data_IF_359735075268
#
_entry.id   IF_359735075268
#
_cell.length_a   1.000
_cell.length_b   1.000
_cell.length_c   1.000
_cell.angle_alpha   90.00
_cell.angle_beta   90.00
_cell.angle_gamma   90.00
#
_symmetry.space_group_name_H-M   'P 1'
#
loop_
_entity.id
_entity.type
_entity.pdbx_description
1 polymer ?
#
# COMPACT_ATOMS: atom_id res chain seq x y z
N UNK A 1 4.14 -25.07 -71.37
CA UNK A 1 4.35 -24.36 -70.56
C UNK A 1 3.23 -23.90 -69.52
N UNK A 2 2.25 -23.37 -70.14
CA UNK A 2 1.49 -23.64 -68.84
C UNK A 2 0.10 -23.68 -67.56
N UNK A 3 0.90 -25.12 -67.63
CA UNK A 3 0.71 -26.07 -66.65
C UNK A 3 1.85 -25.97 -65.13
N UNK A 4 3.25 -25.96 -65.95
CA UNK A 4 4.53 -25.69 -65.04
C UNK A 4 3.97 -24.55 -64.17
N UNK A 5 3.50 -23.45 -64.55
CA UNK A 5 3.14 -21.91 -64.00
C UNK A 5 1.90 -21.90 -63.28
N UNK A 6 0.73 -22.93 -63.41
CA UNK A 6 -0.29 -22.70 -62.80
C UNK A 6 0.13 -23.58 -61.39
N UNK A 7 1.02 -24.71 -61.51
CA UNK A 7 0.98 -25.63 -60.19
C UNK A 7 2.07 -24.81 -58.99
N UNK A 8 3.10 -23.55 -59.92
CA UNK A 8 3.89 -23.09 -59.22
C UNK A 8 3.12 -21.93 -58.54
N UNK A 9 2.30 -21.39 -58.95
CA UNK A 9 1.13 -20.32 -58.61
C UNK A 9 0.57 -21.26 -57.05
N UNK A 10 -0.30 -22.05 -57.53
CA UNK A 10 -1.24 -22.89 -56.67
C UNK A 10 -0.36 -23.29 -54.99
N UNK A 11 0.87 -23.91 -55.44
CA UNK A 11 2.11 -24.22 -54.20
C UNK A 11 1.81 -22.90 -53.43
N UNK A 12 2.40 -21.86 -53.92
CA UNK A 12 2.41 -20.31 -53.50
C UNK A 12 1.45 -19.91 -52.60
N UNK A 13 0.24 -20.11 -53.62
CA UNK A 13 -1.11 -19.70 -52.17
C UNK A 13 -1.32 -20.76 -51.45
N UNK A 14 -0.93 -21.88 -51.48
CA UNK A 14 -1.46 -23.05 -50.25
C UNK A 14 -0.20 -22.72 -49.30
N UNK A 15 1.21 -22.42 -49.20
CA UNK A 15 1.75 -22.00 -48.20
C UNK A 15 1.32 -20.66 -47.65
N UNK A 16 0.78 -19.99 -48.55
CA UNK A 16 0.85 -18.32 -48.20
C UNK A 16 -0.77 -18.34 -46.99
N UNK A 17 -1.53 -19.32 -47.70
CA UNK A 17 -2.61 -19.11 -47.04
C UNK A 17 -2.83 -20.10 -45.53
N UNK A 18 -1.69 -20.98 -45.68
CA UNK A 18 -1.10 -21.38 -44.18
C UNK A 18 -0.57 -20.68 -43.34
N UNK A 19 0.47 -19.91 -43.47
CA UNK A 19 1.05 -18.44 -43.29
C UNK A 19 0.08 -17.66 -42.71
N UNK A 20 -0.91 -17.38 -43.36
CA UNK A 20 -1.55 -16.38 -43.19
C UNK A 20 -3.02 -16.31 -41.51
N UNK A 21 -2.69 -17.90 -41.90
CA UNK A 21 -3.86 -18.28 -41.26
C UNK A 21 -3.07 -18.76 -39.38
N UNK A 22 -2.39 -19.09 -39.66
CA UNK A 22 -1.03 -19.43 -38.51
C UNK A 22 -0.75 -17.99 -37.89
N UNK A 23 -0.83 -16.75 -38.70
CA UNK A 23 -0.18 -15.45 -38.64
C UNK A 23 -1.64 -15.17 -37.73
N UNK A 24 -3.05 -15.28 -38.38
CA UNK A 24 -3.84 -14.77 -37.87
C UNK A 24 -4.33 -15.33 -36.10
N UNK A 25 -3.89 -16.64 -35.89
CA UNK A 25 -4.33 -17.71 -35.00
C UNK A 25 -3.18 -17.33 -33.64
N UNK A 26 -2.01 -16.66 -34.36
CA UNK A 26 -1.26 -16.15 -33.33
C UNK A 26 -1.85 -14.56 -32.83
N UNK A 27 -1.78 -13.61 -33.89
CA UNK A 27 -2.86 -12.97 -33.17
C UNK A 27 -4.11 -12.65 -32.44
N UNK A 28 -5.27 -13.87 -32.61
CA UNK A 28 -5.92 -13.86 -31.96
C UNK A 28 -5.31 -14.35 -30.45
N UNK A 29 -4.45 -15.16 -30.62
CA UNK A 29 -3.97 -15.91 -28.90
C UNK A 29 -3.31 -14.47 -28.20
N UNK A 30 -2.68 -13.75 -29.02
CA UNK A 30 -1.80 -12.24 -28.46
C UNK A 30 -3.07 -11.01 -27.60
N UNK A 31 -4.29 -11.28 -28.75
CA UNK A 31 -5.08 -10.94 -28.19
C UNK A 31 -6.01 -11.35 -27.32
N UNK A 32 -6.03 -12.41 -27.05
CA UNK A 32 -6.72 -13.26 -25.86
C UNK A 32 -5.95 -12.83 -24.28
N UNK A 33 -4.21 -13.59 -24.90
CA UNK A 33 -3.65 -12.99 -23.45
C UNK A 33 -3.58 -11.63 -23.48
N UNK A 34 -3.29 -10.70 -23.79
CA UNK A 34 -3.87 -8.94 -23.69
C UNK A 34 -5.11 -8.80 -22.93
N UNK A 35 -6.32 -9.08 -23.08
CA UNK A 35 -7.27 -9.48 -22.57
C UNK A 35 -7.94 -10.18 -21.29
N UNK A 36 -6.97 -11.02 -21.40
CA UNK A 36 -6.64 -11.49 -19.73
C UNK A 36 -5.85 -10.13 -18.86
N UNK A 37 -4.87 -9.61 -19.18
CA UNK A 37 -3.85 -8.88 -18.64
C UNK A 37 -4.83 -7.63 -18.18
N UNK A 38 -5.39 -7.24 -19.17
CA UNK A 38 -6.45 -6.11 -18.67
C UNK A 38 -7.48 -5.92 -17.88
N UNK A 39 -8.14 -7.29 -17.66
CA UNK A 39 -9.05 -7.90 -16.73
C UNK A 39 -8.77 -7.81 -15.44
N UNK A 40 -7.28 -8.73 -15.23
CA UNK A 40 -6.61 -8.61 -14.42
C UNK A 40 -5.95 -7.20 -13.58
N UNK A 41 -5.65 -6.38 -14.40
CA UNK A 41 -5.55 -5.26 -13.65
C UNK A 41 -6.47 -4.51 -13.46
N UNK A 42 -7.76 -4.25 -14.16
CA UNK A 42 -9.15 -3.51 -13.91
C UNK A 42 -9.89 -4.32 -12.73
N UNK A 43 -9.64 -5.23 -12.29
CA UNK A 43 -10.01 -6.20 -10.96
C UNK A 43 -9.13 -5.41 -9.68
N UNK A 44 -7.56 -5.34 -9.84
CA UNK A 44 -6.90 -4.73 -8.84
C UNK A 44 -7.56 -3.35 -8.59
N UNK A 45 -7.54 -2.74 -9.65
CA UNK A 45 -8.28 -1.36 -9.42
C UNK A 45 -9.47 -1.17 -9.00
N UNK A 46 -10.66 -2.01 -8.99
CA UNK A 46 -11.67 -1.90 -8.26
C UNK A 46 -11.67 -2.21 -7.31
N UNK A 47 -10.48 -3.48 -6.98
CA UNK A 47 -10.63 -4.34 -5.49
C UNK A 47 -9.72 -2.69 -4.87
N UNK A 48 -8.86 -1.54 -4.96
CA UNK A 48 -8.10 -1.01 -4.56
C UNK A 48 -9.31 0.56 -4.36
N UNK A 49 -9.74 0.60 -5.39
CA UNK A 49 -11.21 1.86 -5.01
C UNK A 49 -12.04 1.79 -4.11
N UNK A 50 -12.62 0.46 -4.08
CA UNK A 50 -13.82 0.28 -3.07
C UNK A 50 -12.78 -0.28 -1.41
N UNK A 51 -11.85 -0.23 -1.45
CA UNK A 51 -10.88 -0.57 0.05
C UNK A 51 -10.82 1.55 0.43
N UNK A 52 -10.27 1.83 -0.79
CA UNK A 52 -9.86 3.26 -0.58
C UNK A 52 -11.24 3.93 0.12
N UNK A 53 -11.97 4.06 -0.76
CA UNK A 53 -13.65 4.52 -0.40
C UNK A 53 -13.89 3.95 1.43
N UNK A 54 -13.76 3.06 1.92
CA UNK A 54 -14.34 2.59 3.00
C UNK A 54 -12.73 3.54 3.66
N UNK A 55 -11.65 3.48 3.59
CA UNK A 55 -10.41 3.59 4.06
C UNK A 55 -10.65 5.39 3.85
N UNK A 56 -10.93 5.83 3.08
CA UNK A 56 -11.76 7.20 3.11
C UNK A 56 -12.66 7.57 4.29
N UNK A 57 -13.58 7.74 4.29
CA UNK A 57 -14.58 7.41 5.34
C UNK A 57 -14.12 7.40 6.86
N UNK A 58 -13.34 6.46 7.13
CA UNK A 58 -12.86 6.04 8.11
C UNK A 58 -12.00 7.76 8.91
N UNK A 59 -10.72 7.70 7.79
CA UNK A 59 -10.11 8.55 7.57
C UNK A 59 -10.91 10.33 8.05
N UNK A 60 -12.01 10.41 7.82
CA UNK A 60 -12.85 11.67 7.44
C UNK A 60 -13.35 11.77 8.58
N UNK A 61 -14.01 10.56 9.09
CA UNK A 61 -14.72 10.36 10.72
C UNK A 61 -13.28 11.01 12.06
N UNK A 62 -12.36 9.96 11.63
CA UNK A 62 -11.46 10.01 12.48
C UNK A 62 -10.48 11.33 12.61
N UNK A 63 -10.56 12.16 11.95
CA UNK A 63 -9.65 13.28 11.33
C UNK A 63 -9.89 14.62 11.41
N UNK A 64 -11.38 15.02 11.89
CA UNK A 64 -12.48 15.77 11.72
C UNK A 64 -11.34 16.63 13.70
N UNK A 65 -10.84 15.96 14.25
CA UNK A 65 -9.84 17.24 15.31
C UNK A 65 -8.46 17.55 14.75
N UNK A 66 -8.38 17.12 13.58
CA UNK A 66 -6.82 17.60 12.83
C UNK A 66 -6.95 19.17 12.61
N UNK A 67 -8.13 19.71 12.18
CA UNK A 67 -8.31 21.24 11.88
C UNK A 67 -8.30 22.13 13.04
N UNK A 68 -8.26 21.61 14.51
CA UNK A 68 -8.05 22.10 15.88
C UNK A 68 -6.92 22.72 15.88
N UNK A 69 -6.85 23.92 16.77
CA UNK A 69 -5.67 24.78 16.87
C UNK A 69 -5.18 24.29 18.03
N UNK A 70 -6.21 23.42 19.22
CA UNK A 70 -5.62 22.71 20.63
C UNK A 70 -5.04 21.57 20.07
N UNK A 71 -5.78 20.88 18.99
CA UNK A 71 -5.20 19.97 18.54
C UNK A 71 -4.01 19.46 17.68
N UNK A 72 -3.72 20.77 17.34
CA UNK A 72 -2.26 21.10 16.22
C UNK A 72 -0.99 21.27 17.68
N UNK A 73 -1.25 22.09 18.63
CA UNK A 73 -0.11 22.37 19.76
C UNK A 73 -0.24 21.35 20.71
N UNK A 74 -0.98 20.60 21.05
CA UNK A 74 -0.72 19.26 21.35
C UNK A 74 -0.08 18.23 20.59
N UNK A 75 -0.10 18.52 19.77
CA UNK A 75 0.62 17.21 18.68
C UNK A 75 2.04 18.01 18.55
N UNK A 76 1.96 19.32 18.55
CA UNK A 76 3.10 19.72 18.50
C UNK A 76 4.10 19.69 19.54
N UNK A 77 3.83 19.55 20.62
CA UNK A 77 4.46 19.19 21.87
C UNK A 77 4.67 18.11 22.15
N UNK A 78 3.91 16.39 22.01
CA UNK A 78 4.03 15.15 21.96
C UNK A 78 5.30 15.29 21.13
N UNK A 79 5.15 15.30 19.82
CA UNK A 79 6.18 15.06 18.35
C UNK A 79 6.76 15.93 18.14
N UNK A 80 6.96 16.72 18.70
CA UNK A 80 8.41 17.90 18.45
C UNK A 80 9.46 17.91 19.90
N UNK A 81 8.08 18.29 20.89
CA UNK A 81 8.82 19.49 21.95
C UNK A 81 9.36 17.84 22.88
N UNK A 82 8.37 16.86 22.70
CA UNK A 82 8.81 15.06 23.18
C UNK A 82 7.74 15.37 24.57
N UNK A 83 7.17 15.78 24.60
CA UNK A 83 6.25 16.61 25.79
C UNK A 83 5.33 14.98 26.37
N UNK A 84 5.41 14.01 26.57
CA UNK A 84 5.29 12.74 26.64
C UNK A 84 4.17 12.43 28.27
N UNK A 85 4.12 13.37 28.83
CA UNK A 85 2.94 13.62 30.53
C UNK A 85 2.18 13.81 29.56
N UNK A 86 1.77 14.07 28.97
CA UNK A 86 0.46 14.81 28.65
C UNK A 86 -0.67 13.81 27.71
N UNK A 87 0.63 12.39 27.24
CA UNK A 87 -0.66 10.90 26.94
C UNK A 87 -1.01 10.48 28.16
N UNK A 88 -0.75 11.25 29.60
CA UNK A 88 -1.40 10.24 30.81
C UNK A 88 -2.55 10.73 30.85
N UNK A 89 -2.84 12.15 30.51
CA UNK A 89 -4.16 12.30 30.19
C UNK A 89 -4.69 12.06 29.06
N UNK A 90 -6.20 11.30 29.69
CA UNK A 90 -7.14 10.27 28.67
C UNK A 90 -7.59 11.30 27.66
N UNK A 91 -7.91 12.45 27.93
CA UNK A 91 -8.50 13.04 26.88
C UNK A 91 -7.77 13.35 25.60
N UNK A 92 -6.64 13.72 26.08
CA UNK A 92 -5.40 14.02 24.80
C UNK A 92 -4.94 12.19 24.71
N UNK A 93 -5.44 11.72 25.15
CA UNK A 93 -4.61 9.94 24.72
C UNK A 93 -5.90 9.68 23.78
N UNK A 94 -6.81 10.29 24.04
CA UNK A 94 -8.26 9.53 23.26
C UNK A 94 -7.75 10.44 21.54
N UNK A 95 -8.22 11.67 21.44
CA UNK A 95 -8.32 12.54 20.41
C UNK A 95 -6.55 11.62 19.89
N UNK A 96 -5.54 11.80 20.31
CA UNK A 96 -3.92 11.26 19.71
C UNK A 96 -4.90 10.11 18.89
N UNK A 97 -5.33 8.65 19.74
CA UNK A 97 -5.95 7.64 19.09
C UNK A 97 -6.89 7.95 17.74
N UNK A 98 -7.76 8.50 18.18
CA UNK A 98 -8.70 8.79 16.67
C UNK A 98 -7.63 9.38 15.36
N UNK A 99 -6.42 10.24 16.25
CA UNK A 99 -5.55 10.99 14.50
C UNK A 99 -4.96 9.75 14.07
N UNK A 100 -4.17 9.00 15.55
CA UNK A 100 -3.25 7.62 14.64
C UNK A 100 -4.18 6.57 14.02
N UNK A 101 -5.73 6.57 14.75
CA UNK A 101 -6.20 4.84 14.13
C UNK A 101 -6.33 5.71 12.22
N UNK A 102 -6.67 7.17 11.64
CA UNK A 102 -7.00 7.72 10.39
C UNK A 102 -5.34 7.54 10.01
N UNK A 103 -3.87 7.77 10.69
CA UNK A 103 -2.66 7.24 10.00
C UNK A 103 -2.45 6.29 9.73
N UNK A 104 -3.15 4.72 10.51
CA UNK A 104 -3.10 3.30 10.66
C UNK A 104 -3.86 2.95 9.52
N UNK A 105 -4.49 3.30 8.99
CA UNK A 105 -5.37 2.90 7.74
C UNK A 105 -5.03 3.39 6.86
N UNK A 106 -4.49 4.42 6.48
CA UNK A 106 -3.40 4.77 5.55
C UNK A 106 -2.39 3.87 5.48
N UNK A 107 -1.68 3.70 6.13
CA UNK A 107 -0.41 3.14 5.80
C UNK A 107 -0.48 1.64 5.32
N UNK A 108 -2.02 0.99 6.15
CA UNK A 108 -1.88 -0.68 5.75
C UNK A 108 -2.64 -0.10 4.45
N UNK A 109 -3.60 0.64 3.92
CA UNK A 109 -3.54 0.67 2.48
C UNK A 109 -2.38 0.75 1.55
N UNK A 110 -1.61 1.96 1.88
CA UNK A 110 -0.55 1.93 1.54
C UNK A 110 0.36 0.03 0.86
N UNK A 111 0.47 -0.12 2.00
CA UNK A 111 0.69 -2.12 1.81
C UNK A 111 -0.10 -2.98 1.10
N UNK A 112 -1.83 -2.50 1.25
CA UNK A 112 -2.48 -3.72 0.29
C UNK A 112 -2.13 -2.95 -0.86
N UNK A 113 -2.11 -1.43 -1.74
CA UNK A 113 -1.71 -1.23 -2.96
C UNK A 113 -0.58 -1.78 -3.29
N UNK A 114 0.73 -2.25 -2.78
CA UNK A 114 2.00 -2.28 -2.75
C UNK A 114 1.61 -4.22 -3.52
N UNK A 115 1.09 -4.85 -2.39
CA UNK A 115 0.62 -6.02 -2.75
C UNK A 115 0.35 -6.30 -4.15
N UNK A 116 -0.96 -5.70 -4.32
CA UNK A 116 -1.63 -5.95 -5.36
C UNK A 116 -0.68 -5.24 -6.66
N UNK A 117 0.26 -4.68 -6.39
CA UNK A 117 1.13 -3.87 -7.76
C UNK A 117 0.82 -2.60 -8.42
N UNK A 118 -0.35 -1.81 -7.67
CA UNK A 118 -0.68 -0.61 -7.70
C UNK A 118 0.27 0.31 -7.09
N UNK A 119 1.29 -0.26 -6.35
CA UNK A 119 2.31 0.88 -5.67
C UNK A 119 3.76 1.11 -5.99
N UNK A 120 4.46 1.20 -6.19
CA UNK A 120 6.05 1.70 -6.54
C UNK A 120 6.34 1.25 -5.24
N UNK A 121 7.90 0.58 -5.29
CA UNK A 121 8.28 0.55 -4.09
C UNK A 121 8.97 2.06 -3.34
N UNK A 122 9.40 2.46 -3.35
CA UNK A 122 9.67 4.20 -3.06
C UNK A 122 8.30 4.88 -1.99
N UNK A 123 7.19 4.37 -2.58
CA UNK A 123 6.46 5.13 -1.53
C UNK A 123 6.12 4.40 -1.22
N UNK A 124 6.34 3.25 -1.38
CA UNK A 124 5.45 2.27 0.00
C UNK A 124 6.91 1.86 0.98
N UNK A 125 7.91 2.02 0.71
CA UNK A 125 9.13 2.13 1.51
C UNK A 125 8.79 3.03 2.36
N UNK A 126 8.53 4.47 2.50
CA UNK A 126 8.29 5.67 2.72
C UNK A 126 7.18 5.18 4.10
N UNK A 127 6.13 4.74 3.17
CA UNK A 127 5.20 4.38 4.34
C UNK A 127 5.45 2.88 5.48
N UNK A 128 5.97 1.80 5.20
CA UNK A 128 6.08 1.64 5.96
C UNK A 128 7.69 1.73 6.76
N UNK A 129 8.25 2.71 6.81
CA UNK A 129 9.51 3.41 7.59
C UNK A 129 8.80 4.23 8.45
N UNK A 130 7.52 5.01 8.08
CA UNK A 130 6.68 5.84 9.09
C UNK A 130 5.76 5.18 9.91
N UNK A 131 5.13 3.64 9.32
CA UNK A 131 4.91 2.80 10.30
C UNK A 131 5.68 2.52 11.27
N UNK A 132 6.71 2.06 10.78
CA UNK A 132 8.29 1.12 11.71
C UNK A 132 8.59 2.17 12.62
N UNK A 133 8.09 3.83 12.45
CA UNK A 133 8.74 4.55 13.87
C UNK A 133 7.72 5.20 14.55
N UNK A 134 6.06 4.69 14.43
CA UNK A 134 4.95 5.00 15.02
C UNK A 134 4.48 3.90 15.37
N UNK A 135 4.78 2.48 15.28
CA UNK A 135 4.79 1.60 16.28
C UNK A 135 4.40 1.26 17.30
N UNK A 136 5.53 2.05 18.30
CA UNK A 136 5.61 1.79 19.91
C UNK A 136 4.46 2.96 20.25
N UNK A 137 4.29 4.16 19.42
CA UNK A 137 2.94 4.42 20.00
C UNK A 137 1.30 3.44 19.75
N UNK A 138 1.80 3.55 18.59
CA UNK A 138 0.35 2.16 18.20
C UNK A 138 0.25 1.53 18.93
N UNK A 139 1.11 0.37 19.88
CA UNK A 139 0.94 -0.09 20.65
C UNK A 139 0.33 0.19 22.30
N UNK A 140 1.65 1.75 22.34
CA UNK A 140 0.84 2.17 23.68
C UNK A 140 -1.04 2.67 23.26
N UNK A 141 -0.90 2.96 22.37
CA UNK A 141 -2.73 3.47 22.09
C UNK A 141 -3.52 1.95 21.96
N UNK A 142 -3.15 0.93 22.43
CA UNK A 142 -3.73 -0.82 21.70
C UNK A 142 -4.16 -0.58 20.82
N UNK A 143 -3.60 0.20 19.54
CA UNK A 143 -3.41 -0.45 18.14
C UNK A 143 -2.74 -1.47 17.35
N UNK A 144 -3.40 -2.70 18.11
CA UNK A 144 -2.55 -3.49 17.51
C UNK A 144 -2.36 -4.17 16.16
N UNK A 145 -1.53 -4.11 15.07
CA UNK A 145 -1.09 -4.09 13.60
C UNK A 145 -1.31 -5.83 13.95
N UNK A 146 -0.95 -6.86 14.45
CA UNK A 146 -0.99 -7.71 14.48
C UNK A 146 -2.16 -8.51 14.68
N UNK A 147 -2.61 -8.00 15.43
CA UNK A 147 -4.14 -8.93 15.28
C UNK A 147 -5.09 -8.12 14.02
N UNK A 148 -5.04 -7.00 13.77
CA UNK A 148 -5.66 -6.54 12.29
C UNK A 148 -4.90 -7.23 11.00
N UNK A 149 -4.09 -6.81 10.89
CA UNK A 149 -3.09 -7.36 9.45
C UNK A 149 -1.95 -7.94 9.78
N UNK A 150 -1.83 -9.48 10.38
CA UNK A 150 -1.06 -10.26 10.74
C UNK A 150 0.68 -10.35 9.22
N UNK A 151 -0.20 -10.67 8.10
CA UNK A 151 1.06 -10.49 7.31
C UNK A 151 1.76 -8.89 6.90
N UNK A 152 0.90 -7.88 7.06
CA UNK A 152 1.29 -6.38 7.53
C UNK A 152 2.39 -6.25 8.58
N UNK A 153 1.97 -6.87 9.62
CA UNK A 153 2.49 -6.66 10.69
C UNK A 153 4.12 -7.57 10.63
N UNK A 154 4.22 -8.82 10.00
CA UNK A 154 5.12 -9.48 9.73
C UNK A 154 6.20 -8.78 9.45
N UNK A 155 5.36 -8.38 8.08
CA UNK A 155 6.67 -7.65 6.77
C UNK A 155 7.23 -6.22 7.32
N UNK A 156 6.64 -5.68 8.56
CA UNK A 156 6.96 -4.84 9.32
C UNK A 156 8.07 -4.79 10.04
N UNK A 157 7.62 -6.29 10.84
CA UNK A 157 8.92 -6.42 11.86
C UNK A 157 10.48 -7.03 10.75
N UNK A 158 10.05 -7.67 9.25
CA UNK A 158 11.42 -7.62 8.99
C UNK A 158 11.84 -6.49 8.30
N UNK A 159 11.11 -5.08 7.65
CA UNK A 159 11.53 -3.89 7.49
C UNK A 159 12.76 -2.99 8.45
N UNK A 160 11.96 -3.48 9.62
CA UNK A 160 13.02 -2.89 11.04
C UNK A 160 14.04 -3.30 10.44
N UNK A 161 14.53 -4.80 10.14
CA UNK A 161 15.59 -5.55 10.16
C UNK A 161 16.29 -4.61 8.73
N UNK A 162 15.65 -3.75 8.26
CA UNK A 162 16.69 -3.89 6.60
C UNK A 162 17.56 -2.48 6.88
N UNK A 163 18.10 -2.69 6.09
CA UNK A 163 18.62 -1.05 5.65
C UNK A 163 18.34 -0.17 5.24
N UNK A 164 17.01 0.20 5.00
CA UNK A 164 16.03 0.80 4.46
C UNK A 164 15.46 1.89 5.56
N UNK A 165 15.60 0.91 7.07
CA UNK A 165 14.78 1.42 7.82
C UNK A 165 16.00 2.62 8.39
N UNK A 166 15.52 3.91 8.75
CA UNK A 166 16.23 4.47 9.78
C UNK A 166 14.90 4.84 11.13
N UNK A 167 15.80 4.56 12.60
CA UNK A 167 14.78 4.76 13.60
C UNK A 167 14.76 6.73 13.49
N UNK A 168 13.47 7.13 14.29
CA UNK A 168 13.49 8.58 14.10
C UNK A 168 13.85 8.88 15.79
N UNK A 169 14.70 10.25 15.95
CA UNK A 169 14.77 10.45 17.32
C UNK A 169 13.77 10.74 18.35
N UNK A 170 12.58 10.83 17.69
CA UNK A 170 11.33 11.01 18.45
C UNK A 170 10.85 9.44 19.15
N UNK A 171 11.20 8.71 18.19
CA UNK A 171 10.60 6.96 18.38
C UNK A 171 11.61 6.49 19.47
N UNK A 172 13.17 7.03 19.44
CA UNK A 172 14.35 6.14 21.02
C UNK A 172 13.27 7.28 22.15
N UNK A 173 13.29 8.77 21.95
CA UNK A 173 12.78 9.38 23.23
C UNK A 173 11.40 8.83 23.70
N UNK A 174 10.44 8.59 23.11
CA UNK A 174 9.29 8.17 23.38
C UNK A 174 9.37 6.60 24.20
N UNK A 175 10.52 5.60 23.61
CA UNK A 175 10.73 4.25 24.35
C UNK A 175 11.25 4.54 25.45
N UNK A 176 12.42 5.55 25.55
CA UNK A 176 12.64 5.41 26.87
C UNK A 176 12.02 6.31 27.88
N UNK A 177 11.09 7.23 27.11
CA UNK A 177 10.23 7.49 28.34
C UNK A 177 8.94 6.24 29.23
N UNK A 178 8.87 5.70 27.94
CA UNK A 178 7.82 4.73 28.45
C UNK A 178 8.32 3.69 29.02
N UNK A 179 9.66 3.32 28.82
CA UNK A 179 10.63 2.79 30.04
C UNK A 179 11.05 3.01 31.46
N UNK A 180 10.96 4.34 31.57
CA UNK A 180 10.75 4.95 32.78
C UNK A 180 9.91 4.91 33.35
N UNK A 181 8.71 5.01 32.69
CA UNK A 181 7.33 4.78 33.91
C UNK A 181 7.12 3.35 34.86
N UNK A 182 8.13 2.25 34.00
CA UNK A 182 7.84 0.86 34.93
C UNK A 182 9.02 0.44 35.74
#
# INVERSE_FOLDING_TARGET
>A
MQVFFMFGFIMKTSNFITLSTATANIGVLIGLIFLLFELKQTRRIALSEIRQERVSGIIAQCSANARDVAFSEMYHRVFVDAEFSLLENVEIKGQLLQHEFARFYRLEDSYFQRTIGLMDYAPYRFSMEMAANRQPLWDFLDLDTKIRNSEWAKELDAFKSSPNYSPSDWKEKFIAWEKSRG
#
